data_IF_792240116989
#
_entry.id   IF_792240116989
#
_cell.length_a   1.000
_cell.length_b   1.000
_cell.length_c   1.000
_cell.angle_alpha   90.00
_cell.angle_beta   90.00
_cell.angle_gamma   90.00
#
_symmetry.space_group_name_H-M   'P 1'
#
loop_
_entity.id
_entity.type
_entity.pdbx_description
1 polymer ?
#
# COMPACT_ATOMS: atom_id res chain seq x y z
N UNK A 1 15.03 -31.63 0.24
CA UNK A 1 15.22 -30.39 -0.03
C UNK A 1 13.96 -29.38 -0.23
N UNK A 2 13.96 -28.77 0.34
CA UNK A 2 12.91 -28.10 0.52
C UNK A 2 12.71 -27.08 -0.34
N UNK A 3 11.88 -26.98 -1.42
CA UNK A 3 11.44 -26.17 -2.45
C UNK A 3 11.17 -24.52 -1.57
N UNK A 4 12.39 -23.66 -1.70
CA UNK A 4 11.50 -22.36 -1.53
C UNK A 4 10.39 -21.96 -2.54
N UNK A 5 8.94 -22.02 -1.71
CA UNK A 5 8.05 -21.28 -2.77
C UNK A 5 8.22 -19.59 -3.24
N UNK A 6 8.33 -19.44 -4.10
CA UNK A 6 8.20 -18.16 -4.90
C UNK A 6 7.04 -17.27 -4.71
N UNK A 7 7.24 -17.38 -3.02
CA UNK A 7 5.60 -15.79 -3.05
C UNK A 7 5.96 -14.46 -3.32
N UNK A 8 6.52 -14.48 -4.86
CA UNK A 8 6.47 -13.23 -4.79
C UNK A 8 5.78 -12.89 -6.04
N UNK A 9 4.45 -12.63 -5.98
CA UNK A 9 3.41 -12.34 -7.15
C UNK A 9 4.12 -11.18 -7.64
N UNK A 10 5.18 -10.70 -7.88
CA UNK A 10 5.75 -9.39 -8.78
C UNK A 10 6.67 -9.40 -9.73
N UNK A 11 6.88 -10.82 -9.47
CA UNK A 11 8.00 -11.09 -10.59
C UNK A 11 8.19 -11.10 -12.11
N UNK A 12 6.82 -11.36 -12.57
CA UNK A 12 6.51 -11.16 -14.31
C UNK A 12 5.24 -10.17 -14.00
N UNK A 13 4.52 -9.64 -13.65
CA UNK A 13 3.59 -8.90 -13.09
C UNK A 13 3.32 -7.71 -13.99
N UNK A 14 5.07 -7.13 -14.03
CA UNK A 14 5.54 -5.45 -15.44
C UNK A 14 5.85 -6.14 -16.52
N UNK A 15 5.83 -7.64 -17.19
CA UNK A 15 6.40 -7.44 -18.53
C UNK A 15 5.04 -7.83 -19.12
N UNK A 16 4.61 -6.60 -19.71
CA UNK A 16 3.45 -6.29 -20.30
C UNK A 16 4.28 -6.43 -21.90
N UNK A 17 3.49 -7.86 -22.74
CA UNK A 17 4.20 -8.65 -23.81
C UNK A 17 4.49 -7.77 -25.12
N UNK A 18 3.04 -6.67 -25.28
CA UNK A 18 2.36 -6.34 -26.77
C UNK A 18 2.98 -5.18 -26.86
N UNK A 19 4.20 -5.13 -28.48
CA UNK A 19 4.27 -4.08 -28.94
C UNK A 19 5.72 -3.54 -28.13
N UNK A 20 6.45 -2.51 -28.92
CA UNK A 20 7.71 -1.94 -28.29
C UNK A 20 6.87 -1.05 -27.72
N UNK A 21 7.59 -1.19 -26.45
CA UNK A 21 7.39 -0.15 -25.45
C UNK A 21 9.05 0.18 -24.66
N UNK A 22 9.62 1.07 -25.32
CA UNK A 22 11.24 1.28 -24.79
C UNK A 22 10.95 1.90 -23.20
N UNK A 23 10.12 2.98 -23.27
CA UNK A 23 9.97 3.76 -21.94
C UNK A 23 9.50 3.00 -20.79
N UNK A 24 8.64 2.28 -20.79
CA UNK A 24 8.10 0.83 -19.92
C UNK A 24 9.34 0.09 -19.86
N UNK A 25 9.68 -0.87 -20.62
CA UNK A 25 10.81 -1.59 -20.30
C UNK A 25 11.56 -0.89 -19.72
N UNK A 26 12.13 0.57 -19.85
CA UNK A 26 13.44 1.12 -19.32
C UNK A 26 12.74 1.52 -17.76
N UNK A 27 11.64 1.64 -17.34
CA UNK A 27 11.03 1.93 -15.99
C UNK A 27 11.02 0.78 -15.18
N UNK A 28 10.70 -0.42 -16.14
CA UNK A 28 10.25 -1.85 -15.38
C UNK A 28 11.74 -2.34 -15.11
N UNK A 29 13.07 -2.22 -15.43
CA UNK A 29 14.06 -2.53 -15.46
C UNK A 29 14.70 -1.66 -14.32
N UNK A 30 14.44 -0.31 -13.84
CA UNK A 30 14.84 0.23 -12.93
C UNK A 30 13.72 -0.27 -11.66
N UNK A 31 12.49 -0.40 -11.68
CA UNK A 31 11.50 -0.76 -10.65
C UNK A 31 12.24 -2.44 -10.05
N UNK A 32 12.93 -3.49 -11.31
CA UNK A 32 13.29 -4.54 -10.97
C UNK A 32 14.39 -4.46 -10.32
N UNK A 33 15.12 -3.48 -10.28
CA UNK A 33 16.24 -3.04 -9.74
C UNK A 33 16.44 -2.53 -8.17
N UNK A 34 15.29 -1.95 -8.03
CA UNK A 34 14.67 -1.48 -6.33
C UNK A 34 14.21 -2.53 -5.79
N UNK A 35 13.27 -3.67 -6.26
CA UNK A 35 12.97 -4.67 -5.96
C UNK A 35 13.63 -5.76 -5.37
N UNK A 36 14.89 -5.97 -6.22
CA UNK A 36 15.84 -6.63 -5.71
C UNK A 36 16.68 -6.27 -4.62
N UNK A 37 17.25 -4.85 -4.24
CA UNK A 37 17.66 -4.26 -3.46
C UNK A 37 16.69 -4.18 -1.92
N UNK A 38 15.47 -3.92 -2.52
CA UNK A 38 14.66 -4.69 -1.55
C UNK A 38 14.45 -5.59 -0.90
N UNK A 39 14.55 -6.64 -1.56
CA UNK A 39 14.40 -8.36 -1.10
C UNK A 39 15.65 -8.73 -0.54
N UNK A 40 16.81 -8.19 -0.92
CA UNK A 40 18.15 -8.32 -0.39
C UNK A 40 18.26 -7.59 1.03
N UNK A 41 17.92 -6.46 1.47
CA UNK A 41 17.76 -5.34 2.40
C UNK A 41 16.87 -6.32 3.72
N UNK A 42 15.38 -7.27 3.36
CA UNK A 42 14.82 -7.95 3.60
C UNK A 42 15.15 -8.94 4.32
N UNK A 43 15.63 -9.79 2.98
CA UNK A 43 16.36 -11.12 3.85
C UNK A 43 17.43 -10.87 4.72
N UNK A 44 18.34 -9.66 4.84
CA UNK A 44 19.43 -9.58 5.53
C UNK A 44 18.71 -9.40 6.93
N UNK A 45 17.50 -9.43 7.57
CA UNK A 45 16.89 -8.74 9.09
C UNK A 45 16.69 -10.15 9.50
N UNK A 46 17.12 -10.16 10.87
CA UNK A 46 17.32 -11.24 11.89
C UNK A 46 16.57 -11.34 12.79
N UNK A 47 16.15 -10.25 13.77
CA UNK A 47 15.97 -9.92 14.64
C UNK A 47 14.68 -9.09 14.78
N UNK A 48 13.92 -8.55 16.10
CA UNK A 48 12.57 -7.95 16.00
C UNK A 48 13.28 -6.23 15.97
N UNK A 49 14.31 -6.38 16.46
CA UNK A 49 14.74 -4.36 16.59
C UNK A 49 15.17 -4.73 14.56
N UNK A 50 15.66 -4.96 14.51
CA UNK A 50 16.10 -5.06 12.88
C UNK A 50 14.80 -4.51 12.26
N UNK A 51 13.82 -5.41 11.96
CA UNK A 51 12.73 -5.12 11.72
C UNK A 51 11.27 -3.59 12.18
N UNK A 52 11.63 -3.61 13.32
CA UNK A 52 11.49 -2.51 13.94
C UNK A 52 12.07 -1.14 13.30
N UNK A 53 13.21 -1.37 13.26
CA UNK A 53 14.16 0.00 12.89
C UNK A 53 13.81 0.25 11.64
N UNK A 54 13.85 -1.13 10.14
CA UNK A 54 13.50 -0.75 9.35
C UNK A 54 11.78 -0.56 9.40
N UNK A 55 10.79 -0.38 9.93
CA UNK A 55 9.25 0.04 9.94
C UNK A 55 9.54 1.43 10.36
N UNK A 56 10.20 1.96 10.91
CA UNK A 56 10.52 3.15 11.75
C UNK A 56 10.70 4.00 10.28
N UNK A 57 12.01 3.89 9.42
CA UNK A 57 12.42 4.18 8.34
C UNK A 57 11.68 4.35 7.19
N UNK A 58 10.93 3.01 6.96
CA UNK A 58 9.70 2.94 5.99
C UNK A 58 8.65 4.41 5.67
N UNK A 59 8.39 4.44 7.28
CA UNK A 59 7.32 5.21 8.04
C UNK A 59 7.63 6.56 7.94
N UNK A 60 8.95 7.01 8.16
CA UNK A 60 9.67 8.25 8.11
C UNK A 60 9.40 8.40 6.11
N UNK A 61 10.08 7.51 5.49
CA UNK A 61 10.13 7.79 3.73
C UNK A 61 9.01 8.00 3.12
N UNK A 62 7.62 7.42 3.77
CA UNK A 62 6.66 7.61 3.31
C UNK A 62 6.16 8.38 3.85
N UNK A 63 6.49 9.78 5.16
CA UNK A 63 5.94 11.25 5.38
C UNK A 63 6.39 11.97 4.63
N UNK A 64 7.99 11.76 4.41
CA UNK A 64 8.72 12.68 3.68
C UNK A 64 7.96 12.44 1.58
N UNK A 65 7.49 11.42 1.07
CA UNK A 65 7.23 11.15 0.14
C UNK A 65 5.99 11.81 -0.46
N UNK A 66 5.16 11.65 0.68
CA UNK A 66 3.20 11.80 0.53
C UNK A 66 3.78 13.03 0.94
N UNK A 67 4.04 13.79 1.99
CA UNK A 67 4.26 15.39 2.44
C UNK A 67 2.99 15.18 4.08
N UNK A 68 3.14 16.22 4.65
CA UNK A 68 1.95 16.13 5.52
C UNK A 68 0.63 15.73 5.28
N UNK A 69 0.04 14.93 6.25
CA UNK A 69 -1.05 15.08 6.49
C UNK A 69 -2.13 16.61 6.65
N UNK A 70 -3.08 17.12 6.34
CA UNK A 70 -4.10 17.67 6.61
C UNK A 70 -4.28 17.76 8.04
N UNK A 71 -4.48 18.82 8.94
CA UNK A 71 -4.88 19.10 10.00
C UNK A 71 -6.15 18.13 10.39
N UNK A 72 -5.94 17.62 11.69
CA UNK A 72 -7.38 16.17 11.37
C UNK A 72 -8.86 17.60 12.60
N UNK A 73 -9.52 16.73 10.89
CA UNK A 73 -10.66 17.73 11.46
C UNK A 73 -12.05 16.51 12.27
N UNK A 74 -13.44 17.06 12.89
CA UNK A 74 -13.86 15.75 13.25
C UNK A 74 -14.84 15.22 12.23
N UNK A 75 -14.79 13.79 11.85
CA UNK A 75 -15.25 13.14 10.99
C UNK A 75 -16.39 13.42 10.45
N UNK A 76 -17.68 13.83 11.88
CA UNK A 76 -19.03 14.19 11.41
C UNK A 76 -19.49 12.79 10.78
N UNK A 77 -19.83 11.20 11.26
CA UNK A 77 -19.96 10.45 9.92
C UNK A 77 -22.06 10.84 10.48
N UNK A 78 -22.87 10.24 9.30
CA UNK A 78 -23.98 10.56 9.64
C UNK A 78 -24.55 8.82 8.66
N UNK A 79 -25.04 8.64 9.61
CA UNK A 79 -25.88 7.16 9.11
C UNK A 79 -27.31 7.71 8.57
N UNK A 80 -27.42 7.36 6.47
CA UNK A 80 -27.93 7.83 5.96
C UNK A 80 -29.29 6.45 5.27
N UNK A 81 -28.76 5.26 5.77
CA UNK A 81 -29.62 4.25 5.93
C UNK A 81 -28.84 3.43 6.67
N UNK A 82 -30.22 3.17 7.56
CA UNK A 82 -30.12 0.97 7.91
C UNK A 82 -31.20 0.52 7.19
N UNK A 83 -30.24 -0.95 7.25
CA UNK A 83 -31.21 -2.27 6.51
C UNK A 83 -30.73 -3.50 7.46
N UNK A 84 -31.97 -3.98 7.97
CA UNK A 84 -31.80 -5.24 8.53
C UNK A 84 -31.87 -5.96 7.86
N UNK A 85 -30.62 -7.23 7.78
CA UNK A 85 -30.97 -8.33 7.13
C UNK A 85 -30.73 -9.11 7.97
N UNK A 86 -31.13 -10.98 7.68
CA UNK A 86 -30.84 -11.86 8.71
C UNK A 86 -29.42 -11.90 9.19
N UNK A 87 -29.26 -12.26 10.44
CA UNK A 87 -27.89 -12.16 11.04
C UNK A 87 -27.14 -10.49 10.95
N UNK A 88 -27.19 -9.51 10.17
CA UNK A 88 -26.38 -8.37 10.08
C UNK A 88 -27.39 -7.04 10.12
N UNK A 89 -26.77 -5.83 10.02
CA UNK A 89 -27.25 -4.49 9.76
C UNK A 89 -26.13 -4.03 8.48
N UNK A 90 -26.66 -3.78 7.89
CA UNK A 90 -25.91 -2.80 6.37
C UNK A 90 -26.33 -1.22 6.63
N UNK A 91 -25.10 -0.36 7.33
CA UNK A 91 -25.27 0.90 7.40
C UNK A 91 -24.52 1.67 6.60
N UNK A 92 -25.51 2.73 5.47
CA UNK A 92 -24.51 3.61 4.87
C UNK A 92 -24.60 4.33 5.59
N UNK A 93 -23.21 5.31 5.43
CA UNK A 93 -22.96 6.40 5.85
C UNK A 93 -22.17 7.80 5.29
N UNK A 94 -22.24 8.94 5.53
CA UNK A 94 -21.84 9.85 4.98
C UNK A 94 -20.84 10.64 5.91
N UNK A 95 -19.82 10.57 6.04
CA UNK A 95 -18.64 11.42 6.59
C UNK A 95 -17.79 12.51 5.86
N UNK A 96 -17.51 13.54 6.79
CA UNK A 96 -16.89 14.46 6.43
C UNK A 96 -15.02 14.39 6.69
N UNK A 97 -14.54 14.10 5.41
CA UNK A 97 -13.31 13.93 4.96
C UNK A 97 -12.05 14.53 5.01
N UNK A 98 -12.59 15.68 4.72
CA UNK A 98 -11.94 17.15 4.87
C UNK A 98 -13.16 18.45 5.36
N UNK A 99 -12.51 19.51 5.55
CA UNK A 99 -13.99 20.73 5.63
C UNK A 99 -14.42 21.09 4.31
N UNK A 100 -15.81 20.55 4.08
CA UNK A 100 -16.53 20.86 3.15
C UNK A 100 -16.49 19.22 2.28
N UNK A 101 -15.73 18.44 2.24
CA UNK A 101 -15.52 17.19 1.39
C UNK A 101 -16.10 15.80 1.90
N UNK A 102 -17.45 15.84 1.48
CA UNK A 102 -18.20 14.46 2.05
C UNK A 102 -17.56 13.11 1.18
N UNK A 103 -17.26 11.64 2.11
CA UNK A 103 -17.37 10.64 1.36
C UNK A 103 -18.50 9.81 1.78
N UNK A 104 -19.21 8.89 0.80
CA UNK A 104 -20.23 8.02 0.89
C UNK A 104 -19.41 6.40 1.23
#
# INVERSE_FOLDING_TARGET
MMESEELSILSNWLEHTGGPHPLYRHLAHEAYAHLRDRAARVASLRTAEDWCSRQQALRQTLFELVGPFPERTPLQPRVVQSIAKDGYRLEKLIFESQPALYVT
#
